data_IF_233659237147
#
_entry.id   IF_233659237147
#
_cell.length_a   1.000
_cell.length_b   1.000
_cell.length_c   1.000
_cell.angle_alpha   90.00
_cell.angle_beta   90.00
_cell.angle_gamma   90.00
#
_symmetry.space_group_name_H-M   'P 1'
#
loop_
_entity.id
_entity.type
_entity.pdbx_description
1 polymer ?
#
# COMPACT_ATOMS: atom_id res chain seq x y z
N UNK A 1 -10.35 10.84 -29.34
CA UNK A 1 -9.52 10.11 -29.78
C UNK A 1 -9.31 9.61 -29.63
N UNK A 2 -8.82 9.11 -28.46
CA UNK A 2 -8.57 7.37 -28.01
C UNK A 2 -9.14 6.01 -28.99
N UNK A 3 -10.10 6.44 -28.64
CA UNK A 3 -10.63 4.99 -29.56
C UNK A 3 -10.24 4.60 -30.63
N UNK A 4 -10.23 5.74 -31.47
CA UNK A 4 -9.97 5.38 -32.96
C UNK A 4 -8.44 5.19 -33.09
N UNK A 5 -7.80 4.90 -31.88
CA UNK A 5 -6.21 4.90 -31.70
C UNK A 5 -6.08 3.01 -31.60
N UNK A 6 -6.98 2.69 -30.39
CA UNK A 6 -7.48 1.25 -29.84
C UNK A 6 -7.70 0.43 -31.21
N UNK A 7 -8.61 1.02 -31.96
CA UNK A 7 -9.09 0.28 -33.16
C UNK A 7 -7.81 -0.01 -34.09
N UNK A 8 -6.93 1.11 -34.24
CA UNK A 8 -5.73 0.85 -35.36
C UNK A 8 -4.86 0.24 -34.89
N UNK A 9 -5.01 -0.81 -33.49
CA UNK A 9 -3.65 -1.47 -32.53
C UNK A 9 -2.61 -0.82 -32.34
N UNK A 10 -2.64 0.17 -31.75
CA UNK A 10 -2.13 1.28 -30.62
C UNK A 10 -1.91 0.86 -29.38
N UNK A 11 -0.57 0.08 -29.26
CA UNK A 11 -0.15 -0.83 -28.28
C UNK A 11 0.02 0.38 -26.54
N UNK A 12 -0.19 1.56 -27.35
CA UNK A 12 0.11 2.61 -25.92
C UNK A 12 -1.25 3.07 -25.26
N UNK A 13 -2.39 3.29 -26.68
CA UNK A 13 -3.44 3.36 -26.31
C UNK A 13 -4.34 1.99 -25.95
N UNK A 14 -3.90 1.02 -26.11
CA UNK A 14 -4.43 0.02 -25.83
C UNK A 14 -4.22 -0.50 -24.19
N UNK A 15 -2.75 -0.32 -23.82
CA UNK A 15 -2.31 -0.20 -22.64
C UNK A 15 -2.81 0.89 -21.65
N UNK A 16 -2.94 1.98 -21.85
CA UNK A 16 -3.90 3.07 -21.24
C UNK A 16 -5.40 2.53 -20.70
N UNK A 17 -5.90 2.10 -22.04
CA UNK A 17 -7.42 1.25 -21.14
C UNK A 17 -7.42 0.40 -20.44
N UNK A 18 -6.11 -0.26 -20.58
CA UNK A 18 -5.79 -1.40 -19.65
C UNK A 18 -5.87 -1.17 -17.87
N UNK A 19 -5.15 -0.19 -17.76
CA UNK A 19 -4.94 0.72 -16.86
C UNK A 19 -6.65 1.21 -16.19
N UNK A 20 -7.29 2.23 -17.22
CA UNK A 20 -8.63 2.39 -16.76
C UNK A 20 -9.53 1.67 -16.33
N UNK A 21 -9.73 0.11 -17.00
CA UNK A 21 -10.28 -0.93 -16.34
C UNK A 21 -9.85 -1.55 -14.73
N UNK A 22 -7.78 -1.31 -14.70
CA UNK A 22 -7.65 -1.80 -13.75
C UNK A 22 -8.21 -0.98 -12.35
N UNK A 23 -8.17 0.53 -12.47
CA UNK A 23 -8.43 1.13 -11.59
C UNK A 23 -10.14 1.61 -11.69
N UNK A 24 -10.56 1.84 -12.55
CA UNK A 24 -11.83 1.39 -12.70
C UNK A 24 -12.19 3.55 -12.80
N UNK A 25 -11.45 4.06 -13.72
CA UNK A 25 -11.63 5.16 -14.12
C UNK A 25 -12.43 5.61 -15.84
N UNK A 26 -12.72 6.72 -15.40
CA UNK A 26 -13.34 7.37 -16.48
C UNK A 26 -14.75 7.12 -16.58
N UNK A 27 -15.46 6.69 -15.81
CA UNK A 27 -17.02 6.21 -15.55
C UNK A 27 -16.36 4.57 -16.18
N UNK A 28 -15.90 3.74 -16.10
CA UNK A 28 -15.60 2.51 -16.30
C UNK A 28 -15.85 1.92 -14.98
N UNK A 29 -16.33 0.55 -14.91
CA UNK A 29 -16.27 -0.18 -13.37
C UNK A 29 -14.65 -1.09 -13.47
N UNK A 30 -14.26 -1.36 -12.24
CA UNK A 30 -12.82 -1.97 -12.36
C UNK A 30 -13.12 -3.03 -12.66
N UNK A 31 -12.08 -3.49 -13.55
CA UNK A 31 -11.94 -4.85 -13.95
C UNK A 31 -10.95 -5.10 -14.67
N UNK A 32 -10.55 -5.95 -13.33
CA UNK A 32 -8.83 -6.51 -13.41
C UNK A 32 -8.63 -7.61 -14.84
N UNK A 33 -9.26 -8.37 -14.80
CA UNK A 33 -9.31 -9.65 -15.63
C UNK A 33 -8.98 -8.86 -17.10
N UNK A 34 -10.08 -8.07 -17.34
CA UNK A 34 -10.21 -7.15 -19.01
C UNK A 34 -8.97 -6.11 -18.58
N UNK A 35 -8.37 -5.66 -17.91
CA UNK A 35 -7.40 -5.00 -17.87
C UNK A 35 -6.21 -6.05 -18.25
N UNK A 36 -5.65 -7.22 -17.56
CA UNK A 36 -4.55 -8.05 -17.78
C UNK A 36 -4.66 -8.56 -19.67
N UNK A 37 -5.89 -9.06 -19.97
CA UNK A 37 -6.14 -8.90 -21.15
C UNK A 37 -5.21 -7.88 -22.41
N UNK A 38 -6.18 -6.57 -22.08
CA UNK A 38 -5.77 -5.20 -22.58
C UNK A 38 -4.38 -5.09 -22.46
N UNK A 39 -3.06 -5.47 -21.18
CA UNK A 39 -1.90 -5.03 -21.68
C UNK A 39 -1.25 -6.75 -21.79
N UNK A 40 -1.74 -7.14 -21.43
CA UNK A 40 -1.16 -8.80 -22.88
C UNK A 40 -0.93 -8.16 -24.19
N UNK A 41 -2.40 -7.78 -24.69
CA UNK A 41 -2.46 -7.51 -26.19
C UNK A 41 -1.50 -6.48 -26.70
N UNK A 42 -1.18 -5.06 -25.67
CA UNK A 42 -0.36 -3.93 -25.68
C UNK A 42 0.74 -4.46 -25.76
N UNK A 43 1.42 -5.61 -25.19
CA UNK A 43 2.75 -5.90 -25.10
C UNK A 43 2.95 -7.05 -26.54
N UNK A 44 1.93 -7.69 -26.69
CA UNK A 44 1.98 -8.24 -27.86
C UNK A 44 2.65 -7.56 -29.05
N UNK A 45 1.52 -6.37 -29.25
CA UNK A 45 1.69 -5.75 -30.42
C UNK A 45 2.96 -4.59 -30.28
N UNK A 46 3.24 -4.38 -29.30
CA UNK A 46 4.66 -3.82 -29.21
C UNK A 46 5.94 -4.59 -29.55
N UNK A 47 6.01 -5.92 -29.39
CA UNK A 47 6.95 -7.02 -28.77
C UNK A 47 7.44 -7.33 -27.91
N UNK A 48 7.37 -8.05 -26.99
CA UNK A 48 7.29 -7.75 -25.48
C UNK A 48 8.76 -7.60 -25.29
N UNK A 49 8.73 -6.31 -24.79
CA UNK A 49 10.16 -5.68 -24.02
C UNK A 49 9.97 -6.39 -22.57
N UNK A 50 11.01 -6.97 -22.14
CA UNK A 50 10.68 -7.85 -20.56
C UNK A 50 10.56 -6.60 -19.71
N UNK A 51 11.08 -5.69 -19.94
CA UNK A 51 10.44 -4.49 -18.81
C UNK A 51 8.78 -4.58 -18.51
N UNK A 52 8.32 -4.10 -19.74
CA UNK A 52 6.95 -3.81 -19.89
C UNK A 52 6.48 -6.03 -19.20
N UNK A 53 6.65 -6.66 -19.41
CA UNK A 53 6.25 -7.90 -18.80
C UNK A 53 6.44 -7.92 -17.46
N UNK A 54 7.47 -7.66 -17.02
CA UNK A 54 7.60 -7.74 -15.37
C UNK A 54 6.56 -6.42 -15.14
N UNK A 55 6.58 -5.67 -15.32
CA UNK A 55 5.29 -4.03 -15.02
C UNK A 55 4.28 -5.15 -15.08
N UNK A 56 3.59 -5.62 -15.65
CA UNK A 56 2.40 -6.55 -16.26
C UNK A 56 2.22 -7.52 -15.20
N UNK A 57 3.51 -8.71 -15.00
CA UNK A 57 3.33 -9.15 -13.98
C UNK A 57 3.15 -8.66 -12.94
N UNK A 58 4.13 -7.80 -12.36
CA UNK A 58 3.66 -7.12 -11.33
C UNK A 58 2.41 -6.64 -10.94
N UNK A 59 1.71 -5.96 -11.74
CA UNK A 59 0.44 -5.53 -11.69
C UNK A 59 -0.70 -6.42 -11.54
N UNK A 60 -0.32 -7.65 -11.76
CA UNK A 60 -1.20 -8.70 -11.93
C UNK A 60 -0.79 -9.27 -10.63
N UNK A 61 0.21 -9.53 -10.00
CA UNK A 61 0.58 -10.31 -8.72
C UNK A 61 -0.10 -9.11 -8.04
N UNK A 62 0.49 -7.53 -7.88
CA UNK A 62 -0.62 -6.89 -6.69
C UNK A 62 -2.23 -6.33 -6.84
N UNK A 63 -2.54 -6.81 -8.07
CA UNK A 63 -3.98 -6.72 -7.89
C UNK A 63 -4.59 -8.05 -7.42
N UNK A 64 -4.09 -9.60 -7.80
CA UNK A 64 -4.42 -10.42 -7.40
C UNK A 64 -3.85 -10.56 -5.44
N UNK A 65 -3.18 -10.07 -4.96
CA UNK A 65 -3.12 -9.80 -3.51
C UNK A 65 -3.49 -8.77 -2.60
N UNK A 66 -4.09 -7.94 -3.87
CA UNK A 66 -5.39 -7.03 -3.19
C UNK A 66 -6.83 -7.72 -2.97
N UNK A 67 -6.62 -8.70 -4.10
CA UNK A 67 -8.29 -9.19 -4.35
C UNK A 67 -8.28 -10.45 -3.00
N UNK A 68 -7.26 -11.00 -2.61
CA UNK A 68 -7.26 -12.31 -1.63
C UNK A 68 -7.32 -11.40 -0.64
N UNK A 69 -6.48 -10.70 -0.08
CA UNK A 69 -6.31 -9.31 1.12
C UNK A 69 -7.48 -9.13 1.32
N UNK A 70 -8.71 -8.47 0.41
CA UNK A 70 -10.18 -7.91 0.67
C UNK A 70 -10.63 -9.10 1.16
N UNK A 71 -11.54 -10.55 0.06
CA UNK A 71 -11.80 -11.57 0.49
C UNK A 71 -11.12 -12.17 1.99
N UNK A 72 -9.95 -12.02 2.07
CA UNK A 72 -9.51 -12.05 3.79
C UNK A 72 -10.20 -11.09 4.70
N UNK A 73 -10.33 -10.02 4.46
CA UNK A 73 -11.16 -9.16 5.00
C UNK A 73 -12.77 -9.48 5.45
N UNK A 74 -13.21 -9.80 4.38
CA UNK A 74 -14.58 -10.49 4.24
C UNK A 74 -14.81 -11.63 5.26
N UNK A 75 -13.89 -12.43 5.27
CA UNK A 75 -13.96 -13.64 6.38
C UNK A 75 -13.75 -13.26 7.69
N UNK A 76 -12.71 -12.51 8.09
CA UNK A 76 -12.61 -11.68 9.40
C UNK A 76 -14.04 -11.10 9.95
N UNK A 77 -14.26 -10.42 8.82
CA UNK A 77 -15.73 -9.34 9.38
C UNK A 77 -17.06 -10.20 9.19
N UNK A 78 -17.09 -11.33 8.65
CA UNK A 78 -18.29 -12.09 8.28
C UNK A 78 -19.09 -10.91 7.33
N UNK A 79 -19.06 -10.80 6.71
CA UNK A 79 -19.67 -9.40 5.66
C UNK A 79 -20.15 -9.59 4.01
N UNK A 80 -20.80 -9.50 3.54
CA UNK A 80 -21.21 -9.19 2.00
C UNK A 80 -21.61 -10.96 1.88
N UNK A 81 -22.62 -11.57 2.90
CA UNK A 81 -23.13 -12.86 3.09
C UNK A 81 -22.40 -13.94 3.28
N UNK A 82 -20.85 -13.57 3.69
CA UNK A 82 -19.89 -14.37 4.20
C UNK A 82 -20.32 -14.92 5.67
N UNK A 83 -19.85 -15.61 6.02
CA UNK A 83 -19.63 -16.14 7.77
C UNK A 83 -18.21 -15.62 7.90
N UNK A 84 -18.12 -15.31 9.57
CA UNK A 84 -17.16 -14.91 10.12
C UNK A 84 -16.39 -16.29 10.29
N UNK A 85 -15.18 -16.11 9.89
CA UNK A 85 -14.00 -17.31 9.63
C UNK A 85 -12.67 -16.78 9.33
N UNK A 86 -12.13 -16.59 10.88
CA UNK A 86 -11.11 -15.34 11.40
C UNK A 86 -9.63 -16.97 10.40
N UNK A 87 -9.44 -18.07 11.24
CA UNK A 87 -8.71 -18.82 10.33
C UNK A 87 -8.22 -18.91 8.91
N UNK A 88 -9.56 -18.76 8.31
CA UNK A 88 -9.16 -18.60 6.61
C UNK A 88 -8.80 -16.87 6.44
N UNK A 89 -9.34 -16.18 6.98
CA UNK A 89 -9.07 -14.50 6.72
C UNK A 89 -6.95 -14.74 7.07
N UNK A 90 -6.83 -15.41 8.15
CA UNK A 90 -5.48 -15.24 8.87
C UNK A 90 -4.58 -16.28 7.16
N UNK A 91 -5.21 -17.52 6.90
CA UNK A 91 -4.43 -17.91 5.78
C UNK A 91 -4.66 -17.33 4.83
N UNK A 92 -5.54 -16.72 4.08
CA UNK A 92 -6.27 -15.79 2.83
C UNK A 92 -4.85 -14.75 3.13
N UNK A 93 -4.80 -14.17 4.30
CA UNK A 93 -3.55 -12.72 4.32
C UNK A 93 -2.41 -13.02 4.16
N UNK A 94 -1.98 -14.26 4.91
CA UNK A 94 -0.49 -14.67 4.15
C UNK A 94 -0.63 -15.59 3.30
N UNK A 95 -1.19 -15.48 2.36
CA UNK A 95 -1.19 -16.32 1.13
C UNK A 95 -1.07 -15.11 0.29
N UNK A 96 -2.00 -13.74 0.43
CA UNK A 96 -1.85 -12.44 0.20
C UNK A 96 -0.49 -11.69 -0.05
N UNK A 97 -0.33 -11.54 1.15
CA UNK A 97 1.54 -11.54 1.95
C UNK A 97 2.57 -12.05 1.04
N UNK A 98 2.62 -12.87 0.89
CA UNK A 98 3.36 -13.42 -0.17
C UNK A 98 3.78 -13.43 -1.28
N UNK A 99 2.69 -12.87 -2.30
CA UNK A 99 2.36 -11.99 -3.20
C UNK A 99 2.70 -10.78 -3.19
N UNK A 100 3.05 -10.47 -2.64
CA UNK A 100 3.39 -8.94 -2.25
C UNK A 100 2.43 -7.90 -1.60
N UNK A 101 0.96 -8.24 -1.03
CA UNK A 101 0.42 -7.54 -0.23
C UNK A 101 1.06 -6.75 0.76
N UNK A 102 1.42 -5.40 0.75
CA UNK A 102 1.67 -4.94 1.77
C UNK A 102 0.49 -4.72 3.22
N UNK A 103 -0.74 -4.67 2.92
CA UNK A 103 -1.52 -4.37 3.44
C UNK A 103 -2.06 -5.40 4.27
N UNK A 104 -1.36 -6.70 3.80
CA UNK A 104 -1.96 -8.07 4.16
C UNK A 104 -1.14 -8.18 5.15
N UNK A 105 0.24 -7.62 5.06
CA UNK A 105 1.57 -7.99 5.53
C UNK A 105 0.91 -7.10 7.47
N UNK A 106 0.33 -6.18 7.07
CA UNK A 106 -0.25 -4.98 8.22
C UNK A 106 -1.10 -5.71 8.71
N UNK A 107 -2.10 -6.17 8.51
CA UNK A 107 -3.66 -6.62 9.34
C UNK A 107 -2.48 -8.04 10.02
N UNK A 108 -1.67 -8.72 9.45
CA UNK A 108 -1.31 -10.01 10.27
C UNK A 108 0.38 -9.71 10.96
N UNK A 109 0.17 -8.48 11.36
CA UNK A 109 1.38 -7.86 11.79
C UNK A 109 0.34 -7.75 13.28
N UNK A 110 -0.94 -6.74 13.58
CA UNK A 110 -2.31 -6.83 14.26
C UNK A 110 -2.21 -7.69 14.48
N UNK A 111 -2.90 -8.98 14.13
CA UNK A 111 -3.55 -10.15 14.45
C UNK A 111 -2.63 -10.37 15.21
N UNK A 112 -1.55 -10.68 14.87
CA UNK A 112 -0.39 -11.88 15.55
C UNK A 112 -0.19 -11.02 16.97
N UNK A 113 0.29 -9.56 17.10
CA UNK A 113 0.49 -8.70 17.87
C UNK A 113 -0.41 -8.55 18.86
N UNK A 114 -1.85 -8.49 18.86
CA UNK A 114 -2.68 -8.45 19.58
C UNK A 114 -3.71 -9.31 19.84
N UNK A 115 -3.40 -10.82 19.29
CA UNK A 115 -4.25 -11.73 19.49
C UNK A 115 -5.41 -11.54 18.64
N UNK A 116 -6.02 -11.09 18.12
CA UNK A 116 -7.44 -10.45 17.67
C UNK A 116 -7.66 -12.30 16.95
N UNK A 117 -8.46 -12.78 17.67
CA UNK A 117 -8.73 -13.84 17.27
C UNK A 117 -7.68 -15.02 16.89
N UNK A 118 -6.92 -15.21 17.06
CA UNK A 118 -5.86 -15.83 17.40
C UNK A 118 -5.04 -15.80 18.33
N UNK A 119 -4.09 -16.77 18.62
CA UNK A 119 -3.13 -16.99 19.56
C UNK A 119 -1.89 -15.78 19.38
N UNK A 120 -1.72 -14.93 20.70
CA UNK A 120 -1.13 -13.93 20.98
C UNK A 120 0.61 -14.01 20.16
N UNK A 121 1.24 -13.74 18.85
CA UNK A 121 2.62 -13.81 18.66
C UNK A 121 3.50 -12.87 18.55
N UNK A 122 3.78 -11.38 19.11
CA UNK A 122 3.88 -10.15 19.50
C UNK A 122 4.89 -10.36 18.40
N UNK A 123 6.37 -11.11 18.77
CA UNK A 123 7.54 -11.25 17.59
C UNK A 123 7.12 -11.75 16.02
N UNK A 124 5.83 -12.37 15.90
CA UNK A 124 5.64 -12.67 14.75
C UNK A 124 4.76 -11.43 13.99
N UNK A 125 3.70 -10.57 15.24
CA UNK A 125 3.18 -9.07 14.82
C UNK A 125 3.90 -8.55 14.12
N UNK A 126 5.51 -8.23 14.84
CA UNK A 126 6.41 -7.67 14.66
C UNK A 126 6.97 -7.90 13.13
N UNK A 127 7.71 -8.73 13.31
CA UNK A 127 7.74 -9.59 12.01
C UNK A 127 7.22 -8.88 10.91
N UNK A 128 6.14 -9.46 10.71
CA UNK A 128 5.06 -8.55 9.63
C UNK A 128 4.80 -7.31 9.42
N UNK A 129 4.65 -6.65 10.20
CA UNK A 129 5.14 -4.89 10.60
C UNK A 129 5.56 -4.52 9.80
N UNK A 130 7.32 -4.99 9.96
CA UNK A 130 8.94 -5.19 9.22
C UNK A 130 8.48 -5.26 8.02
N UNK A 131 8.17 -6.54 7.86
CA UNK A 131 7.95 -7.03 5.95
C UNK A 131 7.69 -5.90 5.33
N UNK A 132 6.56 -5.03 5.99
CA UNK A 132 6.07 -4.17 5.12
C UNK A 132 6.17 -2.93 5.11
N UNK A 133 6.69 -2.12 6.45
CA UNK A 133 7.43 -1.20 6.74
C UNK A 133 8.57 -0.39 5.66
N UNK A 134 9.64 -2.29 5.55
CA UNK A 134 10.78 -1.77 5.24
C UNK A 134 10.76 -1.91 3.37
N UNK A 135 9.41 -1.90 2.76
CA UNK A 135 8.61 -2.11 1.53
C UNK A 135 8.11 -0.42 1.06
N UNK A 136 7.97 -0.11 2.61
CA UNK A 136 7.32 1.60 2.32
C UNK A 136 5.86 1.38 2.98
N UNK A 137 5.00 0.75 3.78
CA UNK A 137 4.51 0.46 4.32
C UNK A 137 4.44 1.77 5.65
N UNK A 138 3.52 2.72 5.69
CA UNK A 138 3.83 4.19 6.52
C UNK A 138 2.78 3.50 7.65
N UNK A 139 2.11 3.04 7.51
CA UNK A 139 1.26 2.31 8.91
C UNK A 139 1.85 1.49 9.53
N UNK A 140 2.37 0.49 9.10
CA UNK A 140 3.44 -0.80 10.04
C UNK A 140 4.43 0.23 10.38
N UNK A 141 5.15 0.97 9.43
CA UNK A 141 6.30 2.36 10.00
C UNK A 141 5.55 2.84 11.66
N UNK A 142 4.52 3.14 11.49
CA UNK A 142 3.81 3.93 12.43
C UNK A 142 3.84 2.80 13.56
N UNK A 143 3.46 1.68 13.58
CA UNK A 143 3.09 0.23 14.84
C UNK A 143 4.20 0.00 15.06
N UNK A 144 5.76 0.26 14.51
CA UNK A 144 6.84 -0.19 14.65
C UNK A 144 7.23 0.96 15.93
N UNK A 145 6.68 1.98 15.40
CA UNK A 145 7.26 3.28 16.70
C UNK A 145 6.21 2.75 18.14
N UNK A 146 5.07 2.51 17.88
CA UNK A 146 4.19 2.14 18.93
C UNK A 146 5.07 1.25 19.57
N UNK A 147 5.41 0.03 19.04
CA UNK A 147 5.65 -1.11 19.89
C UNK A 147 7.43 -0.96 20.34
N UNK A 148 8.09 0.44 19.68
CA UNK A 148 9.31 0.83 20.33
C UNK A 148 8.70 1.48 21.91
N UNK A 149 7.78 2.33 21.75
CA UNK A 149 7.03 2.69 22.98
C UNK A 149 7.00 2.24 24.08
N UNK A 150 6.14 0.94 23.56
CA UNK A 150 5.78 0.03 24.74
C UNK A 150 7.59 -0.83 25.59
N UNK A 151 8.01 -0.99 24.76
CA UNK A 151 9.33 -1.11 25.23
C UNK A 151 10.52 -0.40 25.36
N UNK A 152 9.77 0.98 25.74
CA UNK A 152 10.60 2.47 26.44
C UNK A 152 11.39 2.65 25.61
N UNK A 153 11.73 2.45 24.58
CA UNK A 153 13.16 2.63 23.63
C UNK A 153 12.30 3.58 22.48
N UNK A 154 12.42 5.23 23.42
CA UNK A 154 11.42 6.64 23.00
C UNK A 154 12.62 7.14 21.83
N UNK A 155 14.24 6.62 21.61
CA UNK A 155 14.66 6.74 20.53
C UNK A 155 14.63 6.37 19.20
N UNK A 156 14.51 5.05 19.30
CA UNK A 156 14.24 4.34 18.37
C UNK A 156 12.30 4.19 17.55
N UNK A 157 11.55 4.67 19.02
CA UNK A 157 10.22 5.18 18.49
C UNK A 157 9.96 6.42 17.39
N UNK A 158 11.07 7.49 17.96
CA UNK A 158 11.38 9.03 17.20
C UNK A 158 11.62 8.69 15.61
N UNK A 159 12.60 7.36 15.46
CA UNK A 159 13.42 7.12 14.15
C UNK A 159 11.79 6.39 13.70
N UNK A 160 11.28 5.81 13.94
CA UNK A 160 10.06 5.24 13.07
C UNK A 160 8.67 6.23 12.53
N UNK A 161 8.85 7.02 13.66
CA UNK A 161 7.74 7.94 13.56
C UNK A 161 8.18 8.91 12.68
N UNK A 162 9.61 9.39 12.26
CA UNK A 162 10.09 10.33 11.71
C UNK A 162 10.02 9.93 10.31
N UNK A 163 10.49 8.63 10.04
CA UNK A 163 10.27 7.87 8.83
C UNK A 163 8.60 7.81 8.14
N UNK A 164 7.78 7.11 9.25
CA UNK A 164 6.13 7.65 8.56
C UNK A 164 5.99 8.68 8.22
N UNK A 165 6.08 9.81 9.27
CA UNK A 165 5.81 11.39 9.46
C UNK A 165 6.12 11.83 7.71
N UNK A 166 7.53 11.77 7.17
CA UNK A 166 8.01 12.32 6.31
C UNK A 166 7.59 11.30 4.85
N UNK A 167 6.85 10.35 5.53
CA UNK A 167 5.82 9.71 4.25
C UNK A 167 4.69 9.94 4.13
N UNK A 168 4.21 11.42 4.55
CA UNK A 168 2.70 11.38 5.03
C UNK A 168 1.82 11.24 5.91
N UNK A 169 2.02 10.68 6.91
CA UNK A 169 1.47 10.04 8.08
C UNK A 169 0.91 11.40 9.43
N UNK A 170 0.00 11.90 9.28
CA UNK A 170 -0.71 12.85 10.06
C UNK A 170 -0.30 12.70 11.69
N UNK A 171 -0.46 11.40 12.00
CA UNK A 171 -0.60 10.46 12.91
C UNK A 171 1.07 10.20 13.79
N UNK A 172 1.47 9.94 12.85
CA UNK A 172 3.19 9.65 13.43
C UNK A 172 4.01 11.53 13.60
N UNK A 173 3.44 12.44 13.19
CA UNK A 173 3.79 13.39 13.44
C UNK A 173 3.06 13.93 14.87
N UNK A 174 2.04 13.78 14.92
CA UNK A 174 1.12 13.99 16.25
C UNK A 174 2.21 13.28 17.53
N UNK A 175 2.46 11.78 16.88
CA UNK A 175 3.38 11.19 18.50
C UNK A 175 4.54 11.88 18.52
N UNK A 176 5.47 12.25 17.29
CA UNK A 176 6.62 13.26 17.77
C UNK A 176 6.44 14.08 18.57
N UNK A 177 5.35 15.13 18.43
CA UNK A 177 4.75 16.60 18.85
C UNK A 177 4.79 16.03 20.55
N UNK A 178 3.71 15.06 20.77
CA UNK A 178 3.41 14.56 22.14
C UNK A 178 5.05 14.01 22.92
N UNK A 179 5.59 13.22 21.94
CA UNK A 179 7.08 12.59 22.78
C UNK A 179 8.08 13.99 22.81
N UNK A 180 7.65 15.20 22.37
CA UNK A 180 8.65 16.67 22.39
C UNK A 180 7.98 17.11 23.70
N UNK A 181 6.78 17.12 23.98
CA UNK A 181 6.13 17.92 24.85
C UNK A 181 6.49 16.82 26.45
N UNK A 182 6.73 15.82 26.37
CA UNK A 182 6.92 14.43 27.17
C UNK A 182 8.83 14.40 27.67
N UNK A 183 9.69 14.80 26.65
CA UNK A 183 10.63 15.33 26.80
C UNK A 183 11.77 14.08 26.14
N UNK A 184 10.72 13.43 25.23
CA UNK A 184 11.67 12.01 24.66
C UNK A 184 11.90 12.46 23.21
N UNK A 185 11.39 13.51 22.62
CA UNK A 185 12.11 14.00 21.32
C UNK A 185 12.31 15.46 21.32
N UNK A 186 13.56 15.83 20.81
CA UNK A 186 14.04 17.06 20.86
C UNK A 186 12.78 18.19 20.28
N UNK A 187 13.49 19.61 20.29
CA UNK A 187 13.10 20.67 19.30
C UNK A 187 13.98 20.52 17.69
N UNK A 188 14.89 19.75 17.39
CA UNK A 188 15.20 19.63 16.31
C UNK A 188 14.60 18.62 15.32
N UNK A 189 14.28 17.29 16.14
CA UNK A 189 13.45 16.23 15.57
C UNK A 189 12.30 16.36 15.22
N UNK A 190 11.30 17.45 16.15
CA UNK A 190 9.86 17.69 16.14
C UNK A 190 9.66 18.85 14.37
N UNK A 191 10.86 19.86 14.72
CA UNK A 191 11.05 20.27 13.49
C UNK A 191 10.98 20.04 12.45
N UNK A 192 12.03 18.83 12.03
CA UNK A 192 12.64 17.86 11.01
C UNK A 192 11.17 17.19 10.23
N UNK A 193 10.25 16.84 11.60
CA UNK A 193 8.92 15.79 11.03
C UNK A 193 7.97 16.73 10.64
N UNK A 194 7.97 18.24 11.14
CA UNK A 194 7.25 19.37 10.26
C UNK A 194 7.09 19.42 9.13
N UNK A 195 8.56 19.72 8.72
CA UNK A 195 9.11 19.82 7.78
C UNK A 195 9.04 18.69 6.76
N UNK A 196 9.20 17.68 6.85
CA UNK A 196 9.27 16.06 6.25
C UNK A 196 7.64 16.13 5.89
N UNK A 197 7.10 16.20 6.71
CA UNK A 197 5.52 15.69 6.55
C UNK A 197 4.92 16.89 5.70
N UNK A 198 5.33 18.22 5.71
CA UNK A 198 5.00 19.51 4.86
C UNK A 198 5.35 18.89 3.57
N UNK A 199 6.50 18.39 3.19
CA UNK A 199 7.52 18.22 2.03
C UNK A 199 6.49 17.13 0.94
N UNK A 200 6.18 16.17 1.79
CA UNK A 200 4.92 14.87 1.55
C UNK A 200 3.78 15.51 1.38
N UNK A 201 3.22 16.41 2.33
CA UNK A 201 1.41 16.95 1.29
C UNK A 201 1.92 17.95 0.69
N UNK A 202 3.03 18.18 0.29
CA UNK A 202 3.09 19.60 -1.04
C UNK A 202 3.50 18.60 -2.08
N UNK A 203 4.24 17.57 -2.08
CA UNK A 203 4.97 16.38 -3.44
C UNK A 203 3.64 16.06 -3.43
N UNK A 204 2.68 15.43 -2.74
CA UNK A 204 1.42 15.27 -3.05
C UNK A 204 0.69 15.58 -4.02
N UNK A 205 0.98 17.44 -3.09
CA UNK A 205 -0.55 18.46 -4.28
C UNK A 205 0.28 18.96 -5.19
N UNK A 206 1.57 18.68 -5.96
CA UNK A 206 2.06 19.65 -6.63
C UNK A 206 1.19 19.21 -8.03
N UNK A 207 1.52 20.58 -9.00
CA UNK A 207 1.49 21.11 -10.23
C UNK A 207 1.92 19.83 -11.67
N UNK A 208 3.11 19.31 -11.56
CA UNK A 208 3.44 18.22 -11.93
C UNK A 208 2.57 16.99 -11.80
N UNK A 209 2.56 16.21 -10.29
CA UNK A 209 2.26 15.46 -9.75
C UNK A 209 0.52 15.44 -10.48
N UNK A 210 0.13 16.62 -10.50
CA UNK A 210 -1.75 17.22 -10.84
C UNK A 210 -1.41 17.15 -12.32
N UNK A 211 -0.21 17.38 -13.30
CA UNK A 211 -0.06 17.16 -14.67
C UNK A 211 0.35 15.80 -15.23
N UNK A 212 0.81 15.12 -14.28
CA UNK A 212 1.15 13.72 -14.54
C UNK A 212 0.32 12.99 -14.35
N UNK A 213 -1.14 13.24 -13.36
CA UNK A 213 -2.28 13.10 -13.25
C UNK A 213 -3.24 13.04 -14.84
N UNK A 214 -3.22 14.12 -15.03
CA UNK A 214 -3.66 14.88 -16.05
C UNK A 214 -3.46 13.98 -17.64
N UNK A 215 -1.76 13.74 -17.56
CA UNK A 215 -1.46 12.99 -18.48
C UNK A 215 -1.31 11.83 -18.72
N UNK A 216 -2.10 10.72 -17.44
CA UNK A 216 -1.91 9.75 -16.96
C UNK A 216 -0.52 9.05 -17.02
N UNK A 217 0.44 9.14 -16.44
CA UNK A 217 1.77 8.61 -15.88
C UNK A 217 2.39 8.53 -14.77
N UNK A 218 1.03 8.03 -14.00
CA UNK A 218 1.40 7.69 -12.64
C UNK A 218 -0.08 7.00 -12.08
N UNK A 219 -0.54 5.63 -11.89
CA UNK A 219 -0.63 5.01 -11.18
C UNK A 219 -0.86 3.30 -11.58
#
# INVERSE_FOLDING_TARGET
>A
MIQKRIDKGDAEAIYFLGDKYFHGELGLAKNVPRAIELWTRAAELGSLDASLLAMIQERVHKGDANLIKNLADRYYHGSLGLAKDVPRAIESWTKASEIGSLDAHHELGHRYYFGDGIEEDEKKGIYHWVQAAVRGDVESRHKLGDVACDYGNYELAVQHYMISAKMGLEGSLNEIKDMFKDGHANKAQYTEALIGYRDAVEEMKSPQREEAKRLGFNR
#
